data_IF_640107213147
#
_entry.id   IF_640107213147
#
_cell.length_a   1.000
_cell.length_b   1.000
_cell.length_c   1.000
_cell.angle_alpha   90.00
_cell.angle_beta   90.00
_cell.angle_gamma   90.00
#
_symmetry.space_group_name_H-M   'P 1'
#
loop_
_entity.id
_entity.type
_entity.pdbx_description
1 polymer ?
#
# COMPACT_ATOMS: atom_id res chain seq x y z
N UNK A 1 -20.96 -8.65 29.33
CA UNK A 1 -18.82 -8.10 28.41
C UNK A 1 -18.35 -6.87 28.95
N UNK A 2 -17.52 -6.68 29.57
CA UNK A 2 -16.16 -5.74 29.90
C UNK A 2 -16.04 -5.31 29.03
N UNK A 3 -16.01 -3.84 28.83
CA UNK A 3 -15.62 -2.68 27.57
C UNK A 3 -14.33 -3.19 27.19
N UNK A 4 -13.23 -3.67 28.10
CA UNK A 4 -12.40 -4.32 27.93
C UNK A 4 -11.68 -5.47 26.99
N UNK A 5 -12.59 -6.23 26.82
CA UNK A 5 -12.76 -8.02 26.35
C UNK A 5 -13.07 -7.75 25.22
N UNK A 6 -14.17 -6.07 24.66
CA UNK A 6 -14.65 -6.05 23.74
C UNK A 6 -13.25 -5.33 22.82
N UNK A 7 -12.41 -4.97 23.28
CA UNK A 7 -11.22 -3.92 22.97
C UNK A 7 -9.96 -4.45 22.25
N UNK A 8 -10.19 -5.63 23.58
CA UNK A 8 -8.42 -6.71 23.03
C UNK A 8 -8.75 -7.72 21.99
N UNK A 9 -10.37 -8.13 21.94
CA UNK A 9 -10.79 -9.12 20.72
C UNK A 9 -10.76 -8.08 19.47
N UNK A 10 -10.69 -6.90 19.52
CA UNK A 10 -11.07 -6.08 18.38
C UNK A 10 -9.07 -6.10 18.02
N UNK A 11 -8.50 -5.44 19.10
CA UNK A 11 -6.94 -5.77 18.33
C UNK A 11 -6.58 -6.73 18.18
N UNK A 12 -6.72 -8.09 18.77
CA UNK A 12 -6.74 -9.23 18.23
C UNK A 12 -7.03 -9.71 16.98
N UNK A 13 -8.46 -9.05 16.72
CA UNK A 13 -9.11 -9.79 15.58
C UNK A 13 -8.12 -8.35 14.23
N UNK A 14 -7.99 -7.28 14.54
CA UNK A 14 -7.02 -6.56 13.48
C UNK A 14 -5.98 -7.08 13.38
N UNK A 15 -4.97 -7.35 14.02
CA UNK A 15 -3.50 -7.93 14.14
C UNK A 15 -3.79 -9.31 13.36
N UNK A 16 -4.72 -10.21 13.20
CA UNK A 16 -4.41 -11.20 13.04
C UNK A 16 -4.97 -11.03 11.37
N UNK A 17 -5.78 -10.29 10.72
CA UNK A 17 -5.61 -9.80 9.33
C UNK A 17 -4.38 -9.58 8.43
N UNK A 18 -4.21 -10.49 7.63
CA UNK A 18 -3.12 -10.20 6.84
C UNK A 18 -2.84 -8.95 6.26
N UNK A 19 -3.98 -8.21 6.12
CA UNK A 19 -3.91 -6.79 5.04
C UNK A 19 -3.41 -6.17 6.29
N UNK A 20 -3.95 -5.99 7.27
CA UNK A 20 -3.82 -5.06 8.53
C UNK A 20 -1.92 -5.44 8.60
N UNK A 21 -1.75 -6.39 8.59
CA UNK A 21 -0.47 -6.86 9.21
C UNK A 21 0.32 -6.12 7.96
N UNK A 22 0.60 -6.48 6.97
CA UNK A 22 1.12 -5.65 5.72
C UNK A 22 0.80 -3.80 5.71
N UNK A 23 -0.48 -3.14 5.88
CA UNK A 23 0.13 -1.78 6.54
C UNK A 23 0.67 -1.64 7.57
N UNK A 24 0.87 -2.43 8.62
CA UNK A 24 1.48 -2.09 9.88
C UNK A 24 3.05 -2.33 9.62
N UNK A 25 3.77 -3.33 8.96
CA UNK A 25 4.92 -3.74 8.65
C UNK A 25 5.26 -2.47 7.50
N UNK A 26 4.68 -1.91 6.16
CA UNK A 26 5.10 -0.82 5.75
C UNK A 26 5.01 0.31 6.41
N UNK A 27 4.39 0.75 7.06
CA UNK A 27 3.65 1.77 8.15
C UNK A 27 5.26 2.13 9.39
N UNK A 28 5.67 0.31 9.75
CA UNK A 28 6.83 0.93 10.40
C UNK A 28 8.16 1.01 9.67
N UNK A 29 8.32 0.51 8.57
CA UNK A 29 9.14 0.56 7.80
C UNK A 29 9.21 2.21 7.31
N UNK A 30 8.21 2.62 7.09
CA UNK A 30 8.26 4.02 6.37
C UNK A 30 8.50 5.05 8.10
N UNK A 31 8.28 4.78 9.17
CA UNK A 31 8.53 5.40 10.16
C UNK A 31 9.51 5.28 11.04
N UNK A 32 10.60 4.34 10.51
CA UNK A 32 12.31 3.94 10.63
C UNK A 32 12.97 4.98 9.34
N UNK A 33 12.62 4.87 8.36
CA UNK A 33 13.19 5.61 7.82
C UNK A 33 12.83 6.90 7.57
N UNK A 34 11.98 7.98 8.17
CA UNK A 34 11.64 8.81 8.19
C UNK A 34 13.10 9.93 8.93
N UNK A 35 13.65 9.49 9.90
CA UNK A 35 14.72 10.11 10.62
C UNK A 35 15.82 10.48 9.51
N UNK A 36 16.23 9.63 8.60
CA UNK A 36 17.08 9.00 7.88
C UNK A 36 17.40 9.85 5.85
N UNK A 37 15.53 10.32 5.84
CA UNK A 37 15.26 11.12 4.72
C UNK A 37 14.81 12.43 4.91
N UNK A 38 14.82 13.01 3.78
CA UNK A 38 14.44 14.39 3.16
C UNK A 38 12.73 14.37 3.67
N UNK A 39 12.37 15.53 4.13
CA UNK A 39 10.88 15.52 4.79
C UNK A 39 10.22 15.80 3.20
N UNK A 40 11.14 16.04 1.58
CA UNK A 40 10.12 15.90 0.45
C UNK A 40 9.62 13.93 0.75
N UNK A 41 10.57 13.09 0.80
CA UNK A 41 10.13 11.84 0.88
C UNK A 41 9.05 11.37 1.88
N UNK A 42 8.76 12.08 3.11
CA UNK A 42 7.55 12.17 3.82
C UNK A 42 6.34 12.27 3.23
N UNK A 43 6.51 13.40 2.76
CA UNK A 43 5.41 13.79 1.69
C UNK A 43 4.93 13.34 0.42
N UNK A 44 6.00 12.09 -0.27
CA UNK A 44 5.77 11.64 -1.13
C UNK A 44 4.90 10.33 -1.19
N UNK A 45 5.66 9.70 0.42
CA UNK A 45 5.01 8.73 0.68
C UNK A 45 3.75 8.88 1.06
N UNK A 46 3.47 9.64 1.73
CA UNK A 46 1.85 10.48 2.10
C UNK A 46 1.00 10.68 1.27
N UNK A 47 1.22 11.19 0.18
CA UNK A 47 0.90 11.78 -0.98
C UNK A 47 0.44 10.42 -1.89
N UNK A 48 1.41 9.42 -2.10
CA UNK A 48 0.55 8.57 -2.70
C UNK A 48 -0.54 7.51 -2.20
N UNK A 49 0.07 7.32 -0.86
CA UNK A 49 -1.24 6.87 -0.13
C UNK A 49 -2.50 7.55 -0.37
N UNK A 50 -2.42 8.93 0.00
CA UNK A 50 -3.75 9.44 -0.27
C UNK A 50 -3.92 9.31 -1.66
N UNK A 51 -3.73 9.71 -2.52
CA UNK A 51 -3.69 9.83 -4.16
C UNK A 51 -4.26 8.13 -4.06
N UNK A 52 -3.92 7.31 -4.03
CA UNK A 52 -4.20 6.03 -3.95
C UNK A 52 -5.96 5.76 -3.11
N UNK A 53 -5.73 6.11 -1.49
CA UNK A 53 -6.55 5.92 -0.92
C UNK A 53 -7.92 6.54 -1.62
N UNK A 54 -7.88 7.96 -1.73
CA UNK A 54 -9.16 8.96 -2.34
C UNK A 54 -9.29 8.16 -3.85
N UNK A 55 -8.45 8.03 -4.53
CA UNK A 55 -9.19 7.57 -5.76
C UNK A 55 -9.87 6.55 -6.12
N UNK A 56 -9.56 4.96 -4.69
CA UNK A 56 -10.75 4.19 -4.83
C UNK A 56 -11.56 4.03 -4.44
N UNK A 57 -12.12 5.41 -3.33
CA UNK A 57 -12.58 5.66 -2.65
C UNK A 57 -14.10 6.43 -3.45
N UNK A 58 -13.54 7.27 -4.56
CA UNK A 58 -14.04 7.96 -5.53
C UNK A 58 -14.38 6.78 -6.41
N UNK A 59 -13.59 6.16 -7.07
CA UNK A 59 -13.87 5.68 -8.04
C UNK A 59 -15.03 4.19 -7.63
N UNK A 60 -15.22 3.53 -6.41
CA UNK A 60 -15.98 2.70 -5.73
C UNK A 60 -17.17 3.31 -5.28
N UNK A 61 -17.40 4.90 -4.62
CA UNK A 61 -18.30 5.16 -4.05
C UNK A 61 -19.23 5.76 -5.96
N UNK A 62 -18.71 5.99 -6.46
CA UNK A 62 -19.48 6.89 -7.60
C UNK A 62 -19.61 6.13 -8.78
N UNK A 63 -18.50 5.63 -8.95
CA UNK A 63 -18.87 4.14 -10.59
C UNK A 63 -19.63 3.06 -9.78
N UNK A 64 -19.24 2.87 -9.11
CA UNK A 64 -20.00 1.36 -8.29
C UNK A 64 -21.17 1.45 -7.24
N UNK A 65 -21.42 2.57 -6.46
CA UNK A 65 -22.20 2.79 -5.45
C UNK A 65 -22.07 1.72 -4.36
N UNK A 66 -20.41 1.34 -4.23
CA UNK A 66 -20.83 0.72 -3.49
C UNK A 66 -19.09 1.25 -1.78
N UNK A 67 -20.12 0.59 -0.39
CA UNK A 67 -19.01 1.22 0.64
C UNK A 67 -18.05 0.47 0.95
N UNK A 68 -17.01 0.78 0.71
CA UNK A 68 -15.49 -0.30 1.18
C UNK A 68 -14.65 0.94 1.71
N UNK A 69 -13.84 -0.26 2.50
CA UNK A 69 -12.85 0.60 3.00
C UNK A 69 -11.64 0.62 2.12
N UNK A 70 -10.71 1.51 2.30
CA UNK A 70 -10.03 1.60 1.01
C UNK A 70 -8.33 0.61 1.58
N UNK A 71 -8.57 -0.16 2.60
CA UNK A 71 -7.24 -0.66 2.98
C UNK A 71 -6.33 -1.16 2.03
N UNK A 72 -6.59 -2.05 0.71
CA UNK A 72 -5.91 -2.53 -0.14
C UNK A 72 -5.51 -1.30 -1.25
N UNK A 73 -5.87 -0.30 -1.08
CA UNK A 73 -5.21 0.77 -1.71
C UNK A 73 -4.14 1.66 -1.26
N UNK A 74 -4.25 1.82 0.37
CA UNK A 74 -3.51 2.13 0.98
C UNK A 74 -2.27 1.67 1.06
N UNK A 75 -2.29 -0.15 0.96
CA UNK A 75 -1.42 -0.89 0.47
C UNK A 75 -0.58 -0.49 -0.76
N UNK A 76 -1.68 -0.31 -1.51
CA UNK A 76 -0.97 -0.29 -3.38
C UNK A 76 -0.14 1.17 -3.12
N UNK A 77 -0.71 2.51 -2.41
CA UNK A 77 -0.05 3.77 -2.44
C UNK A 77 1.51 3.41 -1.77
N UNK A 78 1.99 2.71 -0.99
CA UNK A 78 2.89 2.57 -0.01
C UNK A 78 3.67 1.91 -0.91
N UNK A 79 3.35 0.96 -1.55
CA UNK A 79 3.95 0.21 -2.24
C UNK A 79 4.56 1.27 -3.44
N UNK A 80 3.88 1.75 -4.26
CA UNK A 80 3.94 2.52 -5.47
C UNK A 80 4.53 3.78 -5.02
N UNK A 81 4.96 4.44 -3.68
CA UNK A 81 5.20 5.74 -3.78
C UNK A 81 6.57 5.27 -3.02
N UNK A 82 6.60 4.30 -2.44
CA UNK A 82 7.63 3.19 -1.70
C UNK A 82 8.73 3.20 -2.93
N UNK A 83 8.38 2.97 -4.10
CA UNK A 83 9.14 2.21 -5.33
C UNK A 83 9.36 2.88 -6.40
N UNK A 84 8.93 3.77 -6.47
CA UNK A 84 9.24 5.21 -7.21
C UNK A 84 9.94 6.08 -6.90
N UNK A 85 11.20 6.81 -7.50
CA UNK A 85 12.12 7.99 -6.80
C UNK A 85 11.38 8.72 -6.22
N UNK A 86 11.60 9.24 -5.03
CA UNK A 86 11.38 10.33 -4.72
C UNK A 86 11.77 11.37 -5.35
N UNK A 87 12.45 11.49 -5.47
CA UNK A 87 13.39 12.60 -6.71
C UNK A 87 12.79 12.82 -8.13
N UNK A 88 11.60 12.22 -8.44
CA UNK A 88 10.59 12.17 -9.58
C UNK A 88 9.90 13.28 -9.51
N UNK A 89 9.25 13.90 -10.48
CA UNK A 89 8.42 14.83 -10.56
C UNK A 89 6.85 13.89 -9.58
N UNK A 90 6.16 14.91 -9.05
CA UNK A 90 4.99 14.40 -8.01
C UNK A 90 4.15 14.19 -9.07
N UNK A 91 3.67 14.32 -11.01
CA UNK A 91 3.14 13.83 -11.62
C UNK A 91 3.09 12.58 -11.88
N UNK A 92 4.79 11.94 -11.95
CA UNK A 92 4.40 10.37 -11.74
C UNK A 92 3.99 9.70 -10.91
N UNK A 93 4.24 10.24 -9.38
CA UNK A 93 3.28 9.18 -8.45
C UNK A 93 2.24 9.65 -8.77
N UNK A 94 1.33 10.34 -8.88
CA UNK A 94 -0.03 10.66 -9.61
C UNK A 94 -0.53 9.49 -10.11
N UNK A 95 0.22 9.49 -11.80
CA UNK A 95 -0.12 8.68 -12.68
C UNK A 95 -0.06 7.44 -12.29
N UNK A 96 1.30 6.73 -11.51
CA UNK A 96 1.00 5.50 -10.83
C UNK A 96 0.61 5.05 -10.38
N UNK A 97 0.18 6.06 -8.87
CA UNK A 97 -0.99 5.95 -7.92
C UNK A 97 -2.04 5.61 -8.59
N UNK A 98 -2.58 6.61 -9.22
CA UNK A 98 -4.15 6.27 -10.66
C UNK A 98 -4.21 5.25 -11.01
N UNK A 99 -2.73 4.53 -11.97
CA UNK A 99 -2.90 3.61 -12.70
C UNK A 99 -2.89 2.21 -11.65
N UNK A 100 -2.55 2.09 -10.84
CA UNK A 100 -2.90 1.08 -9.51
C UNK A 100 -4.02 1.27 -9.35
N UNK A 101 -4.68 1.73 -8.99
CA UNK A 101 -6.18 1.52 -8.23
C UNK A 101 -7.31 1.39 -9.59
N UNK A 102 -6.75 2.05 -10.89
CA UNK A 102 -7.73 1.60 -12.16
C UNK A 102 -7.46 0.44 -12.19
N UNK A 103 -6.06 -0.29 -12.40
CA UNK A 103 -6.32 -1.59 -12.61
C UNK A 103 -6.92 -2.80 -11.96
N UNK A 104 -7.04 -2.01 -10.62
CA UNK A 104 -7.69 -3.33 -9.66
C UNK A 104 -8.95 -3.18 -9.72
N UNK A 105 -9.47 -1.91 -10.78
CA UNK A 105 -11.12 -1.87 -10.99
C UNK A 105 -11.60 -2.78 -12.43
N UNK A 106 -10.45 -2.40 -13.06
CA UNK A 106 -10.30 -2.74 -14.56
C UNK A 106 -9.94 -4.46 -14.71
N UNK A 107 -8.70 -4.76 -14.27
CA UNK A 107 -8.41 -6.11 -14.66
C UNK A 107 -8.64 -6.90 -13.78
N UNK A 108 -9.98 -7.37 -13.58
CA UNK A 108 -10.79 -8.25 -12.53
C UNK A 108 -11.30 -9.14 -13.73
N UNK A 109 -10.90 -10.64 -13.60
CA UNK A 109 -11.32 -11.93 -13.69
C UNK A 109 -11.85 -12.58 -13.16
N UNK A 110 -13.32 -13.17 -13.49
CA UNK A 110 -14.41 -13.60 -12.05
C UNK A 110 -14.36 -13.26 -10.48
N UNK A 111 -14.22 -11.62 -10.32
CA UNK A 111 -14.42 -11.34 -9.64
C UNK A 111 -12.95 -11.18 -8.64
N UNK A 112 -12.28 -11.84 -9.11
CA UNK A 112 -10.57 -11.66 -9.01
C UNK A 112 -9.50 -10.99 -9.71
N UNK A 113 -9.03 -9.84 -8.75
CA UNK A 113 -7.88 -9.67 -9.26
C UNK A 113 -6.58 -10.63 -10.19
N UNK A 114 -6.63 -10.07 -11.62
CA UNK A 114 -5.58 -10.89 -12.52
C UNK A 114 -4.26 -10.47 -11.61
N UNK A 115 -4.16 -9.33 -11.62
CA UNK A 115 -2.76 -8.60 -11.22
C UNK A 115 -2.82 -7.90 -9.61
N UNK A 116 -1.42 -8.48 -9.22
CA UNK A 116 -1.99 -6.92 -7.96
C UNK A 116 -1.37 -5.61 -8.55
N UNK A 117 -2.50 -4.90 -8.20
CA UNK A 117 -2.74 -3.49 -8.80
C UNK A 117 -1.23 -2.69 -8.42
N UNK A 118 -0.66 -3.08 -7.33
CA UNK A 118 0.58 -1.96 -7.28
C UNK A 118 2.24 -2.21 -8.50
N UNK A 119 1.53 -4.18 -8.51
CA UNK A 119 2.70 -4.53 -9.74
C UNK A 119 2.31 -4.19 -10.96
N UNK A 120 0.90 -3.80 -11.11
CA UNK A 120 0.84 -3.74 -12.80
C UNK A 120 1.44 -2.05 -12.70
N UNK A 121 0.92 -1.39 -12.11
CA UNK A 121 1.79 0.40 -11.92
C UNK A 121 2.88 0.01 -12.20
N UNK A 122 3.58 -0.57 -10.98
CA UNK A 122 5.35 -0.50 -11.25
C UNK A 122 6.02 -1.19 -12.78
N UNK A 123 5.45 -2.57 -12.96
CA UNK A 123 5.81 -3.23 -14.48
C UNK A 123 5.31 -1.72 -15.27
N UNK A 124 4.24 -0.85 -15.69
CA UNK A 124 4.16 -0.22 -16.25
C UNK A 124 5.26 1.31 -16.34
N UNK A 125 5.45 1.25 -15.45
CA UNK A 125 6.70 2.11 -14.63
C UNK A 125 7.68 1.80 -15.44
N UNK A 126 8.00 0.65 -15.48
CA UNK A 126 9.37 0.00 -15.95
C UNK A 126 9.52 -0.18 -17.33
N UNK A 127 8.30 -0.27 -17.97
CA UNK A 127 8.29 -0.12 -19.74
C UNK A 127 7.94 1.62 -20.20
N UNK A 128 8.28 2.38 -19.43
CA UNK A 128 8.24 3.53 -19.12
C UNK A 128 9.64 4.25 -18.96
N UNK A 129 10.29 3.34 -18.40
CA UNK A 129 11.77 3.40 -18.16
C UNK A 129 12.14 4.47 -16.73
N UNK A 130 10.58 4.36 -16.00
CA UNK A 130 11.10 5.29 -14.71
C UNK A 130 11.42 4.50 -13.90
N UNK A 131 12.77 5.29 -13.19
CA UNK A 131 13.46 4.59 -12.09
C UNK A 131 12.89 4.48 -10.84
N UNK A 132 12.81 2.95 -10.51
CA UNK A 132 12.56 2.51 -9.22
C UNK A 132 13.71 1.95 -8.38
N UNK A 133 13.38 2.48 -7.27
CA UNK A 133 14.53 2.92 -6.39
C UNK A 133 13.20 1.95 -4.92
N UNK A 134 14.16 1.19 -4.43
CA UNK A 134 13.40 0.23 -3.37
C UNK A 134 13.52 1.51 -1.83
N UNK A 135 12.57 2.54 -1.58
CA UNK A 135 12.95 3.82 -0.77
C UNK A 135 12.56 3.37 0.57
N UNK A 136 11.82 2.63 0.67
CA UNK A 136 11.25 2.02 2.00
C UNK A 136 12.00 1.56 3.04
N UNK A 137 13.30 0.49 2.17
CA UNK A 137 14.33 0.22 2.96
C UNK A 137 14.58 0.81 3.86
N UNK A 138 14.31 0.19 5.27
CA UNK A 138 15.53 0.93 6.52
C UNK A 138 16.15 -0.20 6.77
N UNK A 139 15.76 -1.90 7.11
CA UNK A 139 16.18 -2.91 7.36
C UNK A 139 15.77 -4.09 7.01
N UNK A 140 16.67 -4.68 6.20
CA UNK A 140 16.49 -5.91 5.55
C UNK A 140 16.07 -6.78 6.49
N UNK A 141 16.38 -6.98 7.44
CA UNK A 141 16.16 -8.22 8.55
C UNK A 141 14.91 -8.55 8.90
N UNK A 142 14.43 -6.74 9.37
CA UNK A 142 12.94 -6.60 9.40
C UNK A 142 12.13 -7.42 8.92
N UNK A 143 12.41 -7.09 7.42
CA UNK A 143 11.57 -7.27 5.60
C UNK A 143 11.41 -8.69 6.04
N UNK A 144 12.79 -9.29 6.00
CA UNK A 144 12.97 -11.07 6.53
C UNK A 144 11.91 -11.55 7.05
N UNK A 145 11.92 -11.56 8.18
CA UNK A 145 11.91 -11.99 9.48
C UNK A 145 10.50 -11.19 9.92
N UNK A 146 9.73 -10.58 9.57
CA UNK A 146 8.28 -10.08 9.22
C UNK A 146 7.77 -10.62 8.12
N UNK A 147 8.40 -10.44 6.76
CA UNK A 147 7.63 -11.55 5.62
C UNK A 147 7.71 -12.67 5.55
N UNK A 148 8.71 -13.88 6.14
CA UNK A 148 8.50 -15.24 6.91
C UNK A 148 7.23 -15.30 7.77
N UNK A 149 7.09 -14.01 9.05
CA UNK A 149 6.00 -14.79 10.03
C UNK A 149 5.19 -14.14 9.26
N UNK A 150 4.52 -13.23 8.32
CA UNK A 150 3.44 -13.40 7.50
C UNK A 150 3.09 -14.15 6.63
N UNK A 151 4.19 -14.56 5.91
CA UNK A 151 3.52 -16.29 4.91
C UNK A 151 3.67 -17.49 5.38
N UNK A 152 4.15 -17.50 6.88
CA UNK A 152 3.53 -18.70 7.86
C UNK A 152 2.29 -18.41 7.84
N UNK A 153 1.53 -19.48 7.62
CA UNK A 153 -0.04 -19.35 8.59
C UNK A 153 0.11 -19.92 9.75
N UNK A 154 0.24 -19.52 11.16
CA UNK A 154 -0.12 -19.85 11.89
C UNK A 154 -0.92 -20.70 12.18
N UNK A 155 -1.10 -21.85 11.58
CA UNK A 155 -2.84 -22.67 11.63
C UNK A 155 -2.99 -23.04 13.44
#
# INVERSE_FOLDING_TARGET
ETKVYKICNGVRKFLSDKRNQLIILLSVLFLLKLPQESPRFSLWVLGGIFIAASSDFIIKRFLFHQRVKPRSAIISGFIVAGIIDYHQSWYFLFIFSLLAIISKNIVRYKERHIFNPANFALFTATLFKIPLTWNIESNIYLIIALGIYIAYPAD
#
